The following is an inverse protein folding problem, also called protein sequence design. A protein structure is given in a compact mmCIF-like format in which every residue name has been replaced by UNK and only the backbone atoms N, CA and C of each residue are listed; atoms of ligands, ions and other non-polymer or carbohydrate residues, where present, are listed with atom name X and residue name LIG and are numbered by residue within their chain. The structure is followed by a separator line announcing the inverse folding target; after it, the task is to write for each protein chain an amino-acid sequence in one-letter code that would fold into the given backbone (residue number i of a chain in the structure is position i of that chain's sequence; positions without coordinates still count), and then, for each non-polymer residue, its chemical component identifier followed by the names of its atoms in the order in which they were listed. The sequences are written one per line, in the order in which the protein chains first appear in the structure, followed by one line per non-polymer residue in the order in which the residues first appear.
data_IF_137969787957
#
_entry.id   IF_137969787957
#
_cell.length_a   1.000
_cell.length_b   1.000
_cell.length_c   1.000
_cell.angle_alpha   90.00
_cell.angle_beta   90.00
_cell.angle_gamma   90.00
#
_symmetry.space_group_name_H-M   'P 1'
#
loop_
_entity.id
_entity.type
_entity.pdbx_description
1 polymer ?
#
# COMPACT_ATOMS: atom_id res chain seq x y z
N UNK A 1 -17.09 0.05 7.57
CA UNK A 1 -15.79 1.16 7.26
C UNK A 1 -14.51 0.38 6.52
N UNK A 2 -13.82 0.63 5.44
CA UNK A 2 -12.75 -0.08 4.99
C UNK A 2 -11.09 0.42 5.53
N UNK A 3 -10.41 -0.49 5.80
CA UNK A 3 -9.33 -0.28 6.31
C UNK A 3 -8.14 -0.41 5.47
N UNK A 4 -7.24 0.12 5.02
CA UNK A 4 -6.44 0.58 3.76
C UNK A 4 -4.97 -0.10 4.75
N UNK A 5 -4.58 -0.78 4.36
CA UNK A 5 -2.80 -1.29 4.52
C UNK A 5 -2.39 -0.08 3.88
N UNK A 6 -1.27 0.39 4.42
CA UNK A 6 -0.07 1.12 3.81
C UNK A 6 0.98 1.32 4.60
N UNK A 7 2.54 1.40 3.87
CA UNK A 7 3.70 1.49 4.63
C UNK A 7 3.62 3.20 5.36
N UNK A 8 4.17 3.17 6.38
CA UNK A 8 4.57 4.14 7.23
C UNK A 8 5.12 5.41 6.69
N UNK A 9 5.70 5.24 5.63
CA UNK A 9 6.53 6.10 4.70
C UNK A 9 5.77 7.79 4.14
N UNK A 10 6.30 8.88 4.50
CA UNK A 10 5.50 10.30 4.05
C UNK A 10 4.44 9.81 2.72
N UNK A 11 5.64 9.32 1.86
CA UNK A 11 4.87 8.48 0.94
C UNK A 11 3.67 8.49 0.39
N UNK A 12 4.02 6.90 1.05
CA UNK A 12 2.77 5.71 1.30
C UNK A 12 1.51 6.28 1.87
N UNK A 13 1.78 6.92 2.52
CA UNK A 13 0.40 7.89 3.71
C UNK A 13 -0.04 8.64 2.83
N UNK A 14 0.89 9.36 2.37
CA UNK A 14 0.37 10.52 0.94
C UNK A 14 -0.28 9.52 -0.08
N UNK A 15 -0.27 8.82 -0.96
CA UNK A 15 -0.29 7.92 -2.10
C UNK A 15 -1.69 7.34 -1.22
N UNK A 16 -1.79 6.42 0.07
CA UNK A 16 -2.95 5.78 0.41
C UNK A 16 -4.49 6.69 0.93
N UNK A 17 -3.46 8.03 1.37
CA UNK A 17 -4.76 9.15 1.77
C UNK A 17 -5.28 9.30 0.68
N UNK A 18 -4.88 9.70 -0.82
CA UNK A 18 -5.58 10.19 -1.63
C UNK A 18 -6.65 9.00 -1.86
N UNK A 19 -6.40 7.72 -1.92
CA UNK A 19 -7.69 6.58 -2.15
C UNK A 19 -8.50 6.49 -1.43
N UNK A 20 -8.14 6.66 -0.03
CA UNK A 20 -9.04 7.12 1.52
C UNK A 20 -10.20 7.74 0.85
N UNK A 21 -9.42 9.28 0.87
CA UNK A 21 -10.14 10.46 0.70
C UNK A 21 -11.05 10.46 -1.12
N UNK A 22 -10.64 9.27 -1.69
CA UNK A 22 -11.70 9.46 -2.88
C UNK A 22 -12.82 8.01 -2.51
N UNK A 23 -12.13 7.65 -1.72
CA UNK A 23 -13.27 6.36 -1.56
C UNK A 23 -14.70 7.03 -0.28
N UNK A 24 -14.02 8.07 0.81
CA UNK A 24 -14.78 8.51 1.65
C UNK A 24 -15.66 9.68 0.87
N UNK A 25 -15.48 10.31 -0.01
CA UNK A 25 -15.83 11.56 -1.43
C UNK A 25 -17.00 10.66 -2.04
N UNK A 26 -17.24 9.18 -2.07
CA UNK A 26 -18.14 8.42 -2.42
C UNK A 26 -19.18 7.85 -1.23
N UNK A 27 -19.19 8.22 -0.24
CA UNK A 27 -19.79 7.34 0.81
C UNK A 27 -19.40 6.10 1.02
N UNK A 28 -17.79 6.02 0.64
CA UNK A 28 -17.43 4.56 1.54
C UNK A 28 -16.59 5.26 2.68
N UNK A 29 -17.05 5.04 4.08
CA UNK A 29 -16.21 5.15 5.26
C UNK A 29 -14.63 4.16 5.08
N UNK A 30 -13.48 4.94 5.28
CA UNK A 30 -12.21 4.46 4.65
C UNK A 30 -11.26 5.23 6.25
N UNK A 31 -10.39 4.41 6.50
CA UNK A 31 -9.37 4.68 7.21
C UNK A 31 -7.78 4.19 6.88
N UNK A 32 -7.21 4.25 7.38
CA UNK A 32 -5.35 3.76 6.81
C UNK A 32 -4.76 3.11 8.05
N UNK A 33 -4.57 2.46 7.56
CA UNK A 33 -3.79 1.26 9.16
C UNK A 33 -2.29 1.41 8.40
N UNK A 34 -1.27 1.78 9.06
CA UNK A 34 -0.15 1.43 8.97
C UNK A 34 0.29 0.11 9.23
N UNK A 35 0.98 -0.25 7.95
CA UNK A 35 2.04 -1.87 8.37
C UNK A 35 3.49 -1.69 8.35
N UNK A 36 3.65 -2.01 9.71
CA UNK A 36 5.25 -1.96 9.93
C UNK A 36 5.76 -3.36 9.20
N UNK A 37 6.88 -3.01 8.37
CA UNK A 37 7.81 -3.91 7.98
C UNK A 37 8.88 -4.32 8.52
N UNK A 38 9.39 -5.37 8.20
CA UNK A 38 11.23 -5.68 9.03
C UNK A 38 11.71 -4.77 8.11
N UNK A 39 11.96 -4.66 6.76
CA UNK A 39 12.56 -3.38 5.86
C UNK A 39 12.60 -1.82 6.71
N UNK A 40 11.19 -1.58 7.35
CA UNK A 40 11.06 -0.30 8.08
C UNK A 40 12.33 -0.24 9.02
N UNK A 41 12.17 -1.17 9.56
CA UNK A 41 13.36 -1.70 10.87
C UNK A 41 14.47 -1.84 10.36
N UNK A 42 15.12 -1.66 9.27
CA UNK A 42 16.59 -2.20 9.16
C UNK A 42 16.98 -1.21 8.51
N UNK A 43 18.57 -0.38 9.00
CA UNK A 43 18.70 0.41 8.38
C UNK A 43 19.92 0.19 6.87
N UNK A 44 19.83 -0.71 6.34
CA UNK A 44 20.32 -1.19 5.31
C UNK A 44 19.38 -0.87 4.26
N UNK A 45 19.98 -0.24 3.08
CA UNK A 45 19.17 0.37 1.70
C UNK A 45 18.16 -0.37 1.52
N UNK A 46 17.14 -0.11 1.11
CA UNK A 46 15.41 -0.64 0.51
C UNK A 46 16.56 -1.71 -0.54
N UNK A 47 16.96 -1.01 -1.51
CA UNK A 47 17.77 -1.85 -2.95
C UNK A 47 17.72 -3.61 -2.14
N UNK A 48 18.93 -3.67 -1.01
CA UNK A 48 19.57 -4.59 -0.36
C UNK A 48 18.57 -5.30 0.40
N UNK A 49 17.32 -4.92 0.62
CA UNK A 49 16.41 -5.72 1.56
C UNK A 49 15.15 -6.43 0.74
N UNK A 50 15.50 -5.99 -0.87
CA UNK A 50 14.67 -7.06 -2.14
C UNK A 50 13.67 -6.56 -2.36
N UNK A 51 13.19 -6.41 -3.69
CA UNK A 51 12.04 -5.80 -4.10
C UNK A 51 11.02 -6.96 -3.72
N UNK A 52 9.87 -6.28 -3.29
CA UNK A 52 8.67 -7.24 -2.74
C UNK A 52 8.80 -7.31 -1.03
N UNK A 53 9.83 -7.26 -0.57
CA UNK A 53 9.55 -7.59 0.85
C UNK A 53 8.01 -6.66 1.46
N UNK A 54 7.96 -5.55 1.01
CA UNK A 54 6.97 -4.48 1.62
C UNK A 54 5.78 -5.64 1.04
N UNK A 55 5.44 -5.83 -0.22
CA UNK A 55 4.23 -5.81 -0.80
C UNK A 55 3.99 -7.38 -0.05
N UNK A 56 4.73 -8.36 0.30
CA UNK A 56 4.52 -9.50 1.08
C UNK A 56 3.88 -8.78 2.48
N UNK A 57 4.00 -7.81 3.41
CA UNK A 57 3.82 -7.49 4.38
C UNK A 57 2.38 -7.11 4.03
N UNK A 58 1.91 -6.43 3.44
CA UNK A 58 0.86 -5.75 2.91
C UNK A 58 -0.19 -7.56 2.60
N UNK A 59 0.37 -8.13 1.46
CA UNK A 59 -0.31 -9.56 1.17
C UNK A 59 -0.88 -10.09 2.40
N UNK A 60 -0.13 -10.35 3.26
CA UNK A 60 -0.07 -11.28 4.49
C UNK A 60 -0.94 -10.29 5.30
N UNK A 61 -1.17 -9.22 5.80
CA UNK A 61 -2.08 -8.23 6.52
C UNK A 61 -3.56 -7.91 6.06
N UNK A 62 -3.57 -8.49 4.26
CA UNK A 62 -4.68 -8.95 4.03
C UNK A 62 -5.21 -9.98 4.52
N UNK A 63 -4.16 -11.27 3.92
CA UNK A 63 -4.80 -12.68 4.10
C UNK A 63 -5.26 -12.97 5.60
N UNK A 64 -4.45 -12.24 6.79
CA UNK A 64 -4.81 -12.47 8.24
C UNK A 64 -6.42 -11.46 8.22
N UNK A 65 -6.80 -10.71 7.11
CA UNK A 65 -7.70 -9.65 7.79
C UNK A 65 -7.49 -8.57 8.49
N UNK A 66 -6.72 -7.99 8.56
CA UNK A 66 -6.60 -6.92 9.45
C UNK A 66 -6.22 -5.57 8.20
N UNK A 67 -6.38 -6.13 7.06
CA UNK A 67 -7.07 -4.54 6.39
C UNK A 67 -7.92 -5.64 5.22
N UNK A 68 -8.59 -4.85 4.58
CA UNK A 68 -9.58 -5.12 3.31
C UNK A 68 -8.45 -4.95 2.07
N UNK A 69 -7.74 -3.66 1.99
CA UNK A 69 -7.06 -3.45 0.99
C UNK A 69 -5.65 -3.16 1.32
N UNK A 70 -4.85 -2.73 0.48
CA UNK A 70 -3.56 -2.39 0.90
C UNK A 70 -3.20 -1.45 -0.82
N UNK A 71 -2.16 -0.31 -0.56
CA UNK A 71 -1.98 0.92 -1.39
C UNK A 71 -0.61 0.63 -1.21
N UNK A 72 0.27 0.88 -2.77
CA UNK A 72 1.74 0.87 -3.04
C UNK A 72 1.72 1.51 -4.17
N UNK A 73 2.82 1.56 -4.30
CA UNK A 73 3.79 1.68 -5.49
C UNK A 73 3.72 0.52 -6.41
N UNK A 74 2.83 1.12 -8.04
CA UNK A 74 3.02 -0.09 -8.94
C UNK A 74 4.28 -0.80 -8.63
N UNK A 75 5.16 -0.55 -9.00
CA UNK A 75 6.97 -1.01 -9.18
C UNK A 75 7.12 -1.95 -8.35
N UNK A 76 6.11 -2.36 -7.35
CA UNK A 76 6.64 -2.45 -5.95
C UNK A 76 6.37 -3.86 -6.31
N UNK A 77 5.13 -4.14 -6.89
CA UNK A 77 3.99 -5.41 -7.01
C UNK A 77 5.21 -6.78 -7.63
N UNK A 78 5.41 -8.41 -6.70
CA UNK A 78 6.09 -8.92 -7.44
C UNK A 78 5.42 -9.24 -8.64
N UNK A 79 6.12 -9.76 -9.30
CA UNK A 79 5.80 -9.79 -11.07
C UNK A 79 5.48 -11.79 -10.76
N UNK A 80 5.71 -12.56 -9.76
CA UNK A 80 4.72 -13.43 -9.10
C UNK A 80 3.49 -13.50 -9.26
N UNK A 81 2.56 -14.10 -9.57
CA UNK A 81 0.78 -14.35 -9.72
C UNK A 81 0.90 -14.99 -8.20
N UNK A 82 -0.18 -14.12 -7.12
CA UNK A 82 -0.62 -14.49 -5.96
C UNK A 82 -2.23 -15.06 -6.19
N UNK A 83 -2.89 -16.31 -6.20
CA UNK A 83 -4.13 -16.15 -6.71
C UNK A 83 -5.15 -15.82 -5.54
N UNK A 84 -4.72 -15.43 -4.09
CA UNK A 84 -5.45 -14.88 -3.22
C UNK A 84 -5.50 -13.43 -2.85
N UNK A 85 -4.82 -13.00 -4.46
CA UNK A 85 -5.00 -11.48 -4.28
C UNK A 85 -5.15 -11.05 -5.71
N UNK A 86 -5.78 -9.43 -5.71
CA UNK A 86 -5.98 -8.97 -7.36
C UNK A 86 -5.52 -7.39 -7.25
N UNK A 87 -4.99 -7.06 -8.42
CA UNK A 87 -4.94 -5.57 -8.65
C UNK A 87 -6.66 -4.99 -8.71
N UNK A 88 -7.07 -4.49 -7.70
CA UNK A 88 -8.41 -4.16 -7.56
C UNK A 88 -8.61 -2.40 -8.32
N UNK A 89 -7.89 -1.90 -8.69
CA UNK A 89 -7.56 -0.29 -8.77
C UNK A 89 -6.12 0.09 -9.17
N UNK A 90 -6.11 1.04 -10.70
CA UNK A 90 -4.80 1.49 -10.68
C UNK A 90 -5.32 2.80 -10.90
N UNK A 91 -5.63 3.92 -9.65
CA UNK A 91 -5.76 5.03 -9.72
C UNK A 91 -5.09 6.16 -11.07
N UNK A 92 -5.41 7.31 -11.45
CA UNK A 92 -4.95 8.06 -12.41
C UNK A 92 -3.83 8.74 -11.82
N UNK A 93 -2.25 8.77 -12.25
CA UNK A 93 -1.34 9.25 -11.75
C UNK A 93 -1.48 10.82 -11.79
N UNK A 94 -1.98 11.24 -10.32
CA UNK A 94 -1.43 12.82 -9.90
C UNK A 94 -0.04 13.30 -10.62
N UNK A 95 0.50 13.69 -11.72
CA UNK A 95 1.48 13.86 -11.97
C UNK A 95 1.66 14.94 -10.76
N UNK A 96 3.62 14.83 -10.03
CA UNK A 96 3.84 15.49 -9.80
C UNK A 96 3.68 17.13 -9.99
N UNK A 97 3.29 17.89 -8.30
CA UNK A 97 3.43 19.18 -8.84
C UNK A 97 4.72 19.57 -9.26
N UNK A 98 5.20 20.12 -10.57
CA UNK A 98 6.48 20.40 -10.60
C UNK A 98 6.89 21.50 -9.92
N UNK A 99 7.62 21.22 -8.77
CA UNK A 99 8.57 21.89 -8.09
C UNK A 99 9.09 23.29 -8.69
#
# INVERSE_FOLDING_TARGET
MIRIGTRGSRLATTQAGSVRDALVARNHPAELVTITTEGDRSPQPIATIGVGVFTTALREAIAAGRVDAAVHSHKDLPTANDPRFVVAAIPRVKTPATR
#
